data_IF_246345756091
#
_entry.id   IF_246345756091
#
_cell.length_a   1.000
_cell.length_b   1.000
_cell.length_c   1.000
_cell.angle_alpha   90.00
_cell.angle_beta   90.00
_cell.angle_gamma   90.00
#
_symmetry.space_group_name_H-M   'P 1'
#
loop_
_entity.id
_entity.type
_entity.pdbx_description
1 polymer ?
#
# COMPACT_ATOMS: atom_id res chain seq x y z
N UNK A 1 2.42 3.83 -11.88
CA UNK A 1 2.06 5.72 -12.12
C UNK A 1 0.92 5.52 -13.16
N UNK A 2 1.35 5.42 -14.25
CA UNK A 2 -0.10 5.37 -15.29
C UNK A 2 -1.42 5.14 -15.25
N UNK A 3 -1.41 3.69 -15.04
CA UNK A 3 -2.85 3.63 -14.47
C UNK A 3 -3.66 4.16 -13.42
N UNK A 4 -3.16 4.57 -12.48
CA UNK A 4 -3.68 5.28 -11.76
C UNK A 4 -3.92 6.93 -11.71
N UNK A 5 -3.15 7.43 -12.36
CA UNK A 5 -3.48 9.08 -13.20
C UNK A 5 -4.77 8.83 -14.33
N UNK A 6 -4.31 7.56 -15.43
CA UNK A 6 -5.44 7.84 -16.20
C UNK A 6 -7.04 7.58 -15.54
N UNK A 7 -6.60 6.38 -14.43
CA UNK A 7 -8.20 6.26 -13.68
C UNK A 7 -8.48 7.66 -13.07
N UNK A 8 -7.39 7.95 -12.39
CA UNK A 8 -8.15 9.23 -11.76
C UNK A 8 -8.52 10.52 -12.57
N UNK A 9 -8.03 10.37 -13.63
CA UNK A 9 -8.60 11.89 -15.07
C UNK A 9 -9.77 11.28 -15.59
N UNK A 10 -9.39 9.66 -15.85
CA UNK A 10 -11.18 8.92 -16.53
C UNK A 10 -12.32 9.10 -15.41
N UNK A 11 -12.22 9.13 -14.04
CA UNK A 11 -12.50 9.77 -12.84
C UNK A 11 -13.75 10.97 -12.74
N UNK A 12 -12.46 12.21 -13.19
CA UNK A 12 -13.10 13.40 -13.46
C UNK A 12 -13.89 13.87 -14.63
N UNK A 13 -13.39 13.39 -15.62
CA UNK A 13 -14.11 13.25 -17.03
C UNK A 13 -14.99 12.73 -16.88
N UNK A 14 -15.14 11.50 -16.31
CA UNK A 14 -17.07 10.67 -16.17
C UNK A 14 -17.72 11.78 -15.26
N UNK A 15 -16.79 12.08 -14.02
CA UNK A 15 -18.08 13.13 -13.19
C UNK A 15 -18.24 14.24 -13.85
N UNK A 16 -17.83 15.27 -14.91
CA UNK A 16 -17.79 15.85 -15.68
C UNK A 16 -18.71 15.82 -16.73
N UNK A 17 -18.69 15.00 -17.29
CA UNK A 17 -20.26 14.42 -18.39
C UNK A 17 -21.37 14.07 -17.92
N UNK A 18 -21.01 13.46 -16.37
CA UNK A 18 -22.33 13.30 -15.43
C UNK A 18 -22.96 14.48 -15.79
N UNK A 19 -22.73 15.52 -15.15
CA UNK A 19 -22.94 16.91 -15.06
C UNK A 19 -23.00 16.66 -13.38
N UNK A 20 -22.05 15.98 -12.78
CA UNK A 20 -22.22 15.86 -10.88
C UNK A 20 -21.56 17.23 -10.70
N UNK A 21 -22.15 17.65 -9.55
CA UNK A 21 -21.08 18.81 -8.73
C UNK A 21 -19.99 18.17 -8.24
N UNK A 22 -19.30 18.91 -8.15
CA UNK A 22 -17.67 18.22 -7.90
C UNK A 22 -17.93 17.79 -6.12
N UNK A 23 -17.68 16.87 -5.37
CA UNK A 23 -18.09 16.45 -4.04
C UNK A 23 -16.41 16.07 -3.02
N UNK A 24 -16.79 16.00 -2.19
CA UNK A 24 -15.86 15.50 -1.47
C UNK A 24 -15.05 14.17 -1.92
N UNK A 25 -15.53 13.24 -2.14
CA UNK A 25 -14.95 11.93 -2.42
C UNK A 25 -13.52 12.57 -4.33
N UNK A 26 -14.18 13.85 -4.91
CA UNK A 26 -13.31 13.81 -5.67
C UNK A 26 -11.96 14.54 -5.59
N UNK A 27 -12.09 15.54 -4.84
CA UNK A 27 -10.88 16.17 -3.98
C UNK A 27 -10.08 15.26 -3.15
N UNK A 28 -10.93 14.16 -2.49
CA UNK A 28 -9.55 13.25 -1.72
C UNK A 28 -9.40 12.47 -2.73
N UNK A 29 -9.75 11.61 -4.20
CA UNK A 29 -8.98 11.23 -4.95
C UNK A 29 -7.97 12.08 -5.52
N UNK A 30 -8.12 13.27 -5.64
CA UNK A 30 -6.93 14.31 -6.17
C UNK A 30 -5.91 13.90 -5.47
N UNK A 31 -6.14 14.20 -3.69
CA UNK A 31 -5.18 14.47 -2.68
C UNK A 31 -4.58 13.21 -2.74
N UNK A 32 -5.00 11.81 -2.90
CA UNK A 32 -4.42 10.62 -3.11
C UNK A 32 -3.48 10.73 -4.46
N UNK A 33 -3.93 11.06 -5.52
CA UNK A 33 -2.85 10.74 -6.46
C UNK A 33 -1.63 11.61 -6.76
N UNK A 34 -2.28 12.97 -5.87
CA UNK A 34 -0.74 13.93 -5.61
C UNK A 34 0.17 13.43 -4.51
N UNK A 35 -0.46 12.59 -3.73
CA UNK A 35 0.51 12.10 -2.94
C UNK A 35 1.31 10.80 -3.20
N UNK A 36 0.38 10.03 -3.89
CA UNK A 36 0.98 8.82 -4.78
C UNK A 36 2.14 9.67 -5.71
N UNK A 37 1.93 10.06 -6.80
CA UNK A 37 2.60 11.11 -7.72
C UNK A 37 4.32 11.73 -6.49
N UNK A 38 3.86 12.30 -5.59
CA UNK A 38 4.92 12.32 -4.87
C UNK A 38 5.79 11.44 -4.40
N UNK A 39 5.39 10.33 -3.88
CA UNK A 39 5.84 8.89 -3.19
C UNK A 39 6.71 8.34 -4.44
N UNK A 40 6.12 8.53 -5.63
CA UNK A 40 6.86 7.53 -6.80
C UNK A 40 7.89 8.45 -7.69
N UNK A 41 8.02 9.68 -7.47
CA UNK A 41 9.20 10.78 -7.63
C UNK A 41 10.21 10.37 -6.80
N UNK A 42 10.07 10.30 -5.78
CA UNK A 42 11.19 9.74 -4.26
C UNK A 42 11.30 8.95 -5.05
N UNK A 43 10.93 7.51 -5.33
CA UNK A 43 10.99 6.10 -5.71
C UNK A 43 12.10 6.34 -6.54
N UNK A 44 11.76 7.05 -8.02
CA UNK A 44 12.83 6.88 -8.81
C UNK A 44 13.90 7.92 -9.00
N UNK A 45 13.53 8.89 -7.91
CA UNK A 45 15.14 9.28 -7.07
C UNK A 45 15.62 8.80 -6.44
N UNK A 46 15.17 7.84 -5.64
CA UNK A 46 16.59 7.36 -5.15
C UNK A 46 16.97 5.76 -6.08
N UNK A 47 16.20 5.70 -6.87
CA UNK A 47 16.66 4.57 -7.97
C UNK A 47 17.93 5.22 -9.03
N UNK A 48 17.55 6.00 -9.20
CA UNK A 48 18.56 6.84 -9.96
C UNK A 48 19.33 7.33 -9.73
N UNK A 49 19.51 7.75 -8.05
CA UNK A 49 21.10 8.03 -7.31
C UNK A 49 21.86 6.34 -7.48
N UNK A 50 20.98 5.47 -7.34
CA UNK A 50 21.99 4.06 -7.66
C UNK A 50 21.49 3.49 -8.90
N UNK A 51 21.38 4.23 -9.79
CA UNK A 51 22.18 3.55 -11.21
C UNK A 51 21.61 2.35 -11.67
N UNK A 52 20.68 1.70 -10.39
CA UNK A 52 19.94 0.37 -10.64
C UNK A 52 21.28 -0.69 -10.18
N UNK A 53 21.94 -0.64 -9.73
CA UNK A 53 22.99 -1.64 -9.02
C UNK A 53 22.90 -2.72 -7.88
N UNK A 54 23.25 -3.83 -8.09
CA UNK A 54 23.03 -4.58 -6.25
C UNK A 54 23.35 -3.61 -5.27
N UNK A 55 22.43 -4.20 -4.43
CA UNK A 55 22.81 -3.70 -2.88
C UNK A 55 24.28 -3.85 -2.36
N UNK A 56 24.80 -4.37 -2.88
CA UNK A 56 26.25 -4.98 -2.74
C UNK A 56 27.34 -4.02 -2.93
N UNK A 57 27.32 -3.40 -4.19
CA UNK A 57 27.67 -2.48 -4.94
C UNK A 57 27.69 -1.11 -4.33
N UNK A 58 26.77 -0.53 -3.31
CA UNK A 58 26.47 0.44 -2.34
C UNK A 58 27.36 1.30 -2.30
N UNK A 59 27.85 2.58 -2.90
CA UNK A 59 28.86 3.10 -1.83
C UNK A 59 27.70 3.70 -0.83
N UNK A 60 28.58 4.15 0.38
CA UNK A 60 28.24 4.89 0.84
C UNK A 60 27.60 6.13 1.13
N UNK A 61 27.78 6.88 0.31
CA UNK A 61 26.67 7.65 -0.31
C UNK A 61 25.52 7.55 -0.63
N UNK A 62 25.42 6.48 -1.71
CA UNK A 62 24.38 6.13 -2.29
C UNK A 62 23.41 5.22 -1.38
N UNK A 63 24.22 4.57 -0.15
CA UNK A 63 23.04 4.19 0.82
C UNK A 63 22.69 5.12 1.77
N UNK A 64 23.13 5.99 1.91
CA UNK A 64 22.99 7.47 2.86
C UNK A 64 21.31 8.12 2.22
N UNK A 65 21.65 8.46 0.76
CA UNK A 65 21.02 9.33 -0.20
C UNK A 65 19.43 8.57 -0.12
N UNK A 66 20.05 6.76 -0.48
CA UNK A 66 18.79 6.52 -0.98
C UNK A 66 17.84 6.13 0.42
N UNK A 67 18.30 6.06 1.46
CA UNK A 67 17.74 5.90 2.97
C UNK A 67 16.57 6.93 3.49
N UNK A 68 17.84 8.16 3.10
CA UNK A 68 17.03 9.45 3.28
C UNK A 68 15.57 9.94 2.41
N UNK A 69 15.97 9.49 1.04
CA UNK A 69 14.77 9.64 0.22
C UNK A 69 13.56 8.60 0.45
N UNK A 70 14.06 7.56 0.68
CA UNK A 70 12.98 6.32 1.52
C UNK A 70 12.15 7.04 2.63
N UNK A 71 13.15 7.20 3.62
CA UNK A 71 12.32 7.82 4.86
C UNK A 71 10.95 8.85 4.43
N UNK A 72 11.57 9.94 3.49
CA UNK A 72 10.97 10.82 3.03
C UNK A 72 9.63 10.36 2.50
N UNK A 73 9.41 9.42 1.36
CA UNK A 73 8.90 8.36 0.73
C UNK A 73 7.93 7.96 1.58
N UNK A 74 8.06 7.54 2.46
CA UNK A 74 7.11 6.77 3.17
C UNK A 74 5.75 7.08 3.80
N UNK A 75 5.75 8.45 4.42
CA UNK A 75 4.65 8.77 4.82
C UNK A 75 3.71 9.52 3.75
N UNK A 76 4.22 9.85 2.26
CA UNK A 76 3.55 10.04 1.15
C UNK A 76 2.69 8.98 0.90
N UNK A 77 3.28 7.56 1.18
CA UNK A 77 2.45 6.38 0.64
C UNK A 77 1.25 6.37 1.52
N UNK A 78 1.58 6.20 2.73
CA UNK A 78 0.56 6.59 3.74
C UNK A 78 -0.62 7.69 3.58
N UNK A 79 -0.56 8.55 2.92
CA UNK A 79 -1.51 9.59 2.76
C UNK A 79 -1.83 8.75 1.62
N UNK A 80 -1.56 8.75 0.54
CA UNK A 80 -1.64 8.37 -0.56
C UNK A 80 -2.93 7.22 -0.64
N UNK A 81 -2.82 5.91 0.74
CA UNK A 81 -3.64 5.13 1.45
C UNK A 81 -4.89 5.49 1.88
N UNK A 82 -4.37 6.33 3.00
CA UNK A 82 -5.60 7.10 3.25
C UNK A 82 -7.09 8.09 2.85
N UNK A 83 -6.13 8.87 1.60
CA UNK A 83 -7.16 9.56 1.33
C UNK A 83 -7.92 8.71 -0.15
N UNK A 84 -7.34 7.59 -0.89
CA UNK A 84 -7.57 6.77 -1.52
C UNK A 84 -9.07 5.78 -0.60
N UNK A 85 -8.79 5.55 0.09
CA UNK A 85 -9.64 4.96 0.86
C UNK A 85 -11.08 5.76 1.60
N UNK A 86 -10.36 6.73 2.24
CA UNK A 86 -11.39 8.02 2.31
C UNK A 86 -12.41 8.07 1.22
N UNK A 87 -11.66 8.48 0.00
CA UNK A 87 -12.66 8.66 -1.17
C UNK A 87 -13.65 7.95 -1.04
N UNK A 88 -13.57 6.60 -1.03
CA UNK A 88 -14.26 5.52 -1.26
C UNK A 88 -15.29 5.39 -0.40
N UNK A 89 -14.85 5.79 1.27
CA UNK A 89 -15.99 5.87 1.99
C UNK A 89 -16.88 6.54 2.49
N UNK A 90 -16.27 8.07 1.62
CA UNK A 90 -17.24 9.16 1.65
C UNK A 90 -18.66 8.75 -0.27
N UNK A 91 -17.78 8.27 -0.87
CA UNK A 91 -18.61 7.45 -2.55
C UNK A 91 -19.61 6.42 -1.94
N UNK A 92 -19.48 5.34 -0.57
CA UNK A 92 -20.13 4.70 -0.28
C UNK A 92 -21.40 5.19 1.13
N UNK A 93 -21.04 5.84 1.63
CA UNK A 93 -21.82 6.83 2.63
C UNK A 93 -22.54 7.71 1.53
N UNK A 94 -21.95 8.43 0.64
CA UNK A 94 -23.28 9.14 -0.27
C UNK A 94 -24.15 8.50 -1.41
N UNK A 95 -24.00 6.91 -1.68
CA UNK A 95 -24.83 5.55 -1.72
C UNK A 95 -25.72 5.05 -1.12
N UNK A 96 -25.41 5.19 0.03
CA UNK A 96 -25.94 3.70 0.94
C UNK A 96 -26.51 4.70 2.22
N UNK A 97 -26.49 6.01 2.18
CA UNK A 97 -26.72 6.94 3.26
C UNK A 97 -28.05 6.74 3.73
N UNK A 98 -29.16 6.45 2.78
CA UNK A 98 -30.66 6.21 2.79
C UNK A 98 -30.66 5.27 4.14
N UNK A 99 -29.68 4.07 4.15
CA UNK A 99 -29.70 3.53 5.75
C UNK A 99 -29.11 3.88 6.80
N UNK A 100 -29.30 3.69 7.91
CA UNK A 100 -28.72 4.37 9.05
C UNK A 100 -27.69 3.29 9.07
N UNK A 101 -27.86 2.22 9.53
CA UNK A 101 -27.11 1.09 9.68
C UNK A 101 -25.80 1.17 8.87
N UNK A 102 -26.29 1.30 7.74
CA UNK A 102 -24.89 1.00 6.10
C UNK A 102 -24.35 2.34 6.97
N UNK A 103 -25.05 3.58 7.12
CA UNK A 103 -23.87 5.02 7.27
C UNK A 103 -23.16 5.09 8.46
N UNK A 104 -24.03 4.03 10.21
CA UNK A 104 -22.73 3.81 10.99
C UNK A 104 -21.73 3.03 10.54
N UNK A 105 -22.13 2.34 9.98
CA UNK A 105 -20.65 1.11 9.38
C UNK A 105 -19.65 1.88 8.44
N UNK A 106 -20.20 2.63 8.12
CA UNK A 106 -18.97 3.43 7.26
C UNK A 106 -18.49 4.67 7.89
N UNK A 107 -19.07 5.08 8.62
CA UNK A 107 -18.58 5.90 9.78
C UNK A 107 -17.39 5.42 10.42
N UNK A 108 -17.99 4.29 11.18
CA UNK A 108 -17.25 3.26 11.99
C UNK A 108 -15.92 2.98 11.75
N UNK A 109 -16.04 2.60 10.07
CA UNK A 109 -14.68 2.12 9.31
C UNK A 109 -13.69 3.28 8.96
N UNK A 110 -14.75 4.39 8.91
CA UNK A 110 -13.27 5.81 8.55
C UNK A 110 -13.03 5.96 10.01
N UNK A 111 -13.57 6.09 10.81
CA UNK A 111 -12.77 6.39 12.30
C UNK A 111 -11.80 5.27 12.86
N UNK A 112 -11.88 3.97 12.80
CA UNK A 112 -11.14 2.89 12.76
C UNK A 112 -9.61 3.16 11.84
N UNK A 113 -9.99 3.53 10.20
CA UNK A 113 -8.82 4.01 9.21
C UNK A 113 -8.41 5.08 9.51
N UNK A 114 -8.70 5.99 10.33
CA UNK A 114 -7.92 7.71 10.72
C UNK A 114 -7.28 6.78 11.93
N UNK A 115 -7.99 6.72 12.96
CA UNK A 115 -6.89 6.21 13.82
C UNK A 115 -5.77 5.47 13.68
N UNK A 116 -6.20 4.49 12.61
CA UNK A 116 -4.72 3.89 12.24
C UNK A 116 -4.38 4.16 11.94
N UNK A 117 -4.02 5.21 10.74
CA UNK A 117 -3.27 5.90 9.74
C UNK A 117 -2.62 6.80 10.77
N UNK A 118 -2.93 7.52 11.94
CA UNK A 118 -2.38 8.37 12.88
C UNK A 118 -1.44 7.53 13.63
N UNK A 119 -1.36 6.51 13.88
CA UNK A 119 -0.91 5.36 14.84
C UNK A 119 0.29 5.18 13.85
N UNK A 120 0.52 4.76 12.75
CA UNK A 120 1.35 4.17 11.77
C UNK A 120 2.36 4.79 11.19
N UNK A 121 1.47 6.47 10.82
CA UNK A 121 2.24 7.33 10.33
C UNK A 121 2.83 8.61 11.73
N UNK A 122 3.26 8.33 12.61
CA UNK A 122 3.70 8.75 13.95
C UNK A 122 4.69 7.41 14.49
N UNK A 123 4.13 6.62 14.02
CA UNK A 123 5.09 5.31 14.22
C UNK A 123 6.79 4.92 13.30
N UNK A 124 6.47 5.34 12.13
CA UNK A 124 7.26 5.71 11.01
C UNK A 124 8.09 6.60 11.34
N UNK A 125 7.60 8.08 11.40
CA UNK A 125 8.41 9.27 11.65
C UNK A 125 8.95 9.08 12.79
N UNK A 126 8.90 8.48 14.22
CA UNK A 126 9.58 8.20 15.19
C UNK A 126 10.16 6.73 15.07
N UNK A 127 10.35 6.40 14.10
CA UNK A 127 10.58 4.70 14.11
C UNK A 127 12.37 4.70 15.01
N UNK A 128 13.22 5.51 14.51
CA UNK A 128 14.26 5.62 15.64
C UNK A 128 14.35 6.69 16.56
N UNK A 129 14.81 6.57 17.51
CA UNK A 129 15.57 7.22 18.54
C UNK A 129 16.91 7.47 18.75
N UNK A 130 17.56 8.57 17.74
CA UNK A 130 17.22 9.74 16.92
C UNK A 130 16.95 9.23 15.92
N UNK A 131 16.12 10.32 15.28
CA UNK A 131 15.68 10.08 14.00
C UNK A 131 16.77 9.68 12.55
N UNK A 132 18.12 10.75 13.21
CA UNK A 132 18.80 10.68 12.05
C UNK A 132 20.07 9.02 11.93
N UNK A 133 19.41 8.48 13.24
CA UNK A 133 20.22 6.73 13.08
C UNK A 133 19.01 5.90 11.90
N UNK A 134 18.75 6.40 11.65
CA UNK A 134 17.67 5.72 10.48
C UNK A 134 18.60 5.41 9.03
N UNK A 135 19.51 6.78 9.14
CA UNK A 135 20.20 6.52 7.71
C UNK A 135 21.81 6.36 7.96
N UNK A 136 21.70 6.19 8.79
CA UNK A 136 23.66 5.86 9.55
C UNK A 136 23.82 5.08 9.62
N UNK A 137 24.31 4.56 8.33
CA UNK A 137 25.08 3.42 7.89
C UNK A 137 26.18 2.73 8.60
N UNK A 138 27.21 3.83 9.38
CA UNK A 138 28.18 3.59 10.06
C UNK A 138 27.77 3.14 11.50
N UNK A 139 26.66 3.21 11.99
CA UNK A 139 26.47 2.93 13.69
C UNK A 139 26.96 3.78 14.29
N UNK A 140 27.33 4.44 14.00
CA UNK A 140 28.21 6.05 14.89
C UNK A 140 27.17 6.41 16.33
N UNK A 141 26.01 6.78 15.91
CA UNK A 141 24.79 6.80 16.31
C UNK A 141 24.22 6.31 17.49
N UNK A 142 24.31 6.15 18.73
CA UNK A 142 23.88 5.91 20.19
C UNK A 142 22.28 6.29 19.47
N UNK A 143 21.54 5.16 20.30
CA UNK A 143 20.18 5.25 19.94
C UNK A 143 19.34 3.55 20.00
N UNK A 144 18.09 3.75 19.33
CA UNK A 144 17.38 2.50 19.12
C UNK A 144 16.20 2.12 18.04
N UNK A 145 16.09 1.40 17.39
CA UNK A 145 15.05 1.91 16.55
C UNK A 145 14.38 1.03 16.36
N UNK A 146 12.72 0.60 16.12
CA UNK A 146 11.94 -0.37 16.20
C UNK A 146 12.25 -1.55 15.33
N UNK A 147 11.68 -2.52 15.48
CA UNK A 147 11.91 -3.55 14.32
C UNK A 147 10.80 -3.46 12.92
N UNK A 148 11.55 -3.30 12.18
CA UNK A 148 11.08 -2.43 10.60
C UNK A 148 10.00 -4.02 9.62
N UNK A 149 10.23 -5.35 10.07
CA UNK A 149 9.69 -6.11 9.69
C UNK A 149 8.77 -6.55 10.23
N UNK A 150 8.90 -6.08 11.85
CA UNK A 150 6.98 -6.21 12.86
C UNK A 150 6.33 -4.66 12.33
N UNK A 151 6.96 -3.72 12.52
CA UNK A 151 5.59 -2.63 11.86
C UNK A 151 5.17 -2.88 10.85
N UNK A 152 5.89 -3.27 9.72
CA UNK A 152 5.36 -3.50 8.37
C UNK A 152 4.36 -5.15 8.25
N UNK A 153 4.73 -5.47 9.30
CA UNK A 153 3.43 -6.65 9.36
C UNK A 153 2.39 -6.08 10.12
N UNK A 154 2.50 -5.34 10.85
CA UNK A 154 1.35 -4.78 11.65
C UNK A 154 0.73 -4.08 10.79
N UNK A 155 1.68 -3.14 10.43
CA UNK A 155 1.34 -2.09 9.09
C UNK A 155 -0.10 -2.59 7.85
N UNK A 156 0.66 -3.54 7.37
CA UNK A 156 0.11 -4.45 6.09
C UNK A 156 -1.30 -5.32 6.60
N UNK A 157 -1.37 -6.15 8.02
CA UNK A 157 -2.47 -6.99 8.26
C UNK A 157 -3.43 -5.90 8.70
N UNK A 158 -3.05 -4.62 9.50
CA UNK A 158 -4.51 -4.17 9.87
C UNK A 158 -5.14 -3.24 8.55
N UNK A 159 -3.96 -2.55 7.67
CA UNK A 159 -4.45 -2.15 5.98
C UNK A 159 -5.40 -2.74 5.20
N UNK A 160 -4.69 -3.88 5.27
CA UNK A 160 -5.38 -5.26 4.13
C UNK A 160 -6.80 -5.73 5.44
N UNK A 161 -7.07 -5.65 6.50
CA UNK A 161 -8.11 -5.91 7.49
C UNK A 161 -9.14 -5.03 7.13
N UNK A 162 -8.86 -3.48 6.54
CA UNK A 162 -9.76 -2.53 6.28
C UNK A 162 -10.00 -2.83 4.94
N UNK A 163 -9.44 -3.48 4.23
CA UNK A 163 -9.83 -3.24 2.60
C UNK A 163 -10.87 -4.40 2.48
N UNK A 164 -10.76 -5.90 3.61
CA UNK A 164 -11.53 -6.69 3.43
C UNK A 164 -13.72 -6.13 3.94
N UNK A 165 -12.88 -5.59 5.57
CA UNK A 165 -13.84 -4.62 5.97
C UNK A 165 -15.02 -3.70 4.71
N UNK A 166 -14.14 -2.89 4.38
CA UNK A 166 -14.88 -2.30 3.23
C UNK A 166 -15.91 -3.46 2.09
N UNK A 167 -15.24 -4.12 1.31
CA UNK A 167 -15.58 -4.95 0.69
C UNK A 167 -16.53 -5.67 1.27
N UNK A 168 -16.45 -6.44 2.59
CA UNK A 168 -18.20 -6.82 3.30
C UNK A 168 -18.86 -6.14 3.15
N UNK A 169 -18.67 -4.68 3.95
CA UNK A 169 -19.49 -3.83 4.03
C UNK A 169 -20.59 -4.01 2.54
N UNK A 170 -19.30 -3.56 1.14
CA UNK A 170 -20.25 -3.23 -0.14
C UNK A 170 -21.20 -4.74 -0.43
N UNK A 171 -20.64 -6.09 -0.39
CA UNK A 171 -21.06 -7.34 -0.10
C UNK A 171 -22.57 -7.13 0.21
N UNK A 172 -22.52 -7.12 1.43
CA UNK A 172 -24.26 -6.98 2.13
C UNK A 172 -25.01 -5.70 1.63
N UNK A 173 -24.01 -4.78 1.30
CA UNK A 173 -25.33 -3.45 0.95
C UNK A 173 -25.87 -4.35 -0.31
N UNK A 174 -25.32 -4.95 -1.70
CA UNK A 174 -26.11 -4.76 -2.48
C UNK A 174 -27.00 -6.16 -2.59
N UNK A 175 -26.48 -7.07 -1.63
CA UNK A 175 -27.91 -8.48 -1.18
C UNK A 175 -28.54 -7.86 -0.52
N UNK A 176 -28.93 -6.48 -0.03
CA UNK A 176 -30.03 -6.04 0.65
C UNK A 176 -30.68 -5.18 0.12
N UNK A 177 -30.70 -4.58 -1.30
CA UNK A 177 -30.77 -3.36 -2.11
C UNK A 177 -31.15 -3.74 -3.53
N UNK A 178 -32.54 -3.64 -4.25
CA UNK A 178 -32.58 -3.63 -5.25
C UNK A 178 -31.98 -2.16 -6.37
N UNK A 179 -30.65 -2.51 -6.85
CA UNK A 179 -29.90 -1.47 -7.11
C UNK A 179 -30.20 -1.57 -8.65
N UNK A 180 -29.87 -0.18 -9.16
CA UNK A 180 -30.20 -0.36 -10.68
C UNK A 180 -28.93 -0.92 -11.46
N UNK A 181 -28.78 -1.26 -12.48
CA UNK A 181 -27.69 -2.25 -12.68
C UNK A 181 -26.15 -1.63 -13.51
N UNK A 182 -26.28 0.13 -12.87
CA UNK A 182 -24.89 0.74 -13.24
C UNK A 182 -24.42 1.12 -11.83
N UNK A 183 -25.28 0.99 -11.06
CA UNK A 183 -24.19 0.92 -9.55
C UNK A 183 -23.97 -0.29 -9.17
N UNK A 184 -24.35 -1.65 -9.33
CA UNK A 184 -24.19 -3.10 -9.38
C UNK A 184 -22.51 -3.09 -9.88
N UNK A 185 -22.42 -2.57 -11.29
CA UNK A 185 -20.84 -2.72 -11.88
C UNK A 185 -19.88 -1.53 -11.37
N UNK A 186 -19.86 -0.49 -10.74
CA UNK A 186 -19.46 0.04 -10.02
C UNK A 186 -18.96 -0.41 -8.53
N UNK A 187 -20.06 -0.67 -7.77
CA UNK A 187 -19.42 -1.52 -6.96
C UNK A 187 -19.08 -2.84 -6.99
N UNK A 188 -19.05 -3.76 -8.03
CA UNK A 188 -18.19 -4.55 -8.94
C UNK A 188 -16.86 -3.98 -9.06
N UNK A 189 -16.54 -3.20 -9.68
CA UNK A 189 -15.18 -2.57 -9.97
C UNK A 189 -14.08 -2.71 -8.24
N UNK A 190 -15.46 -1.86 -7.49
CA UNK A 190 -14.68 -1.76 -5.84
C UNK A 190 -14.45 -3.27 -5.09
N UNK A 191 -14.84 -4.22 -5.43
CA UNK A 191 -14.72 -5.42 -4.99
C UNK A 191 -13.53 -5.55 -5.64
N UNK A 192 -13.02 -5.58 -6.60
CA UNK A 192 -12.17 -6.51 -7.28
C UNK A 192 -11.42 -5.32 -6.57
N UNK A 193 -11.07 -4.27 -6.58
CA UNK A 193 -10.07 -3.68 -6.41
C UNK A 193 -9.60 -3.84 -4.82
N UNK A 194 -10.49 -3.56 -4.22
CA UNK A 194 -10.56 -3.70 -2.67
C UNK A 194 -10.00 -4.92 -2.31
N UNK A 195 -10.64 -5.77 -3.05
CA UNK A 195 -10.16 -7.63 -2.66
C UNK A 195 -8.78 -7.50 -3.16
N UNK A 196 -7.89 -7.16 -4.45
CA UNK A 196 -6.74 -7.46 -5.24
C UNK A 196 -6.03 -6.66 -3.68
N UNK A 197 -6.40 -5.19 -3.42
CA UNK A 197 -5.71 -4.77 -2.38
C UNK A 197 -5.11 -5.24 -0.94
N UNK A 198 -6.45 -6.07 -0.42
CA UNK A 198 -5.82 -6.75 0.81
C UNK A 198 -5.18 -8.30 0.71
N UNK A 199 -5.11 -8.99 -0.54
CA UNK A 199 -4.25 -9.84 -0.63
C UNK A 199 -2.93 -9.26 -0.85
N UNK A 200 -2.40 -8.60 -1.37
CA UNK A 200 -1.41 -8.01 -1.81
C UNK A 200 -0.80 -7.70 -0.69
N UNK A 201 -1.43 -6.92 0.19
CA UNK A 201 -1.00 -6.53 1.85
C UNK A 201 -0.02 -8.15 1.98
N UNK A 202 -0.94 -9.08 2.72
CA UNK A 202 -0.22 -10.66 2.59
C UNK A 202 0.58 -11.20 2.01
N UNK A 203 1.07 -10.94 0.62
CA UNK A 203 2.08 -11.24 -0.24
C UNK A 203 3.17 -10.34 0.15
N UNK A 204 2.96 -9.19 0.77
CA UNK A 204 4.03 -8.36 1.18
C UNK A 204 4.24 -8.85 2.56
N UNK A 205 3.81 -8.94 3.02
CA UNK A 205 4.27 -9.87 4.16
C UNK A 205 5.33 -10.68 4.45
N UNK A 206 4.60 -11.85 3.26
CA UNK A 206 5.28 -12.75 3.15
C UNK A 206 6.29 -13.05 2.33
N UNK A 207 6.92 -11.87 1.95
CA UNK A 207 7.90 -11.60 1.29
C UNK A 207 9.05 -11.15 1.93
N UNK A 208 8.65 -10.46 2.91
CA UNK A 208 9.16 -9.75 3.88
C UNK A 208 10.04 -10.80 4.77
N UNK A 209 9.11 -12.03 5.13
CA UNK A 209 9.65 -13.15 6.12
C UNK A 209 10.40 -14.15 5.08
N UNK A 210 10.38 -13.95 3.71
CA UNK A 210 10.70 -14.89 2.78
C UNK A 210 12.20 -14.86 3.02
N UNK A 211 12.93 -13.47 3.02
CA UNK A 211 14.42 -13.35 2.78
C UNK A 211 15.17 -14.02 3.84
N UNK A 212 15.95 -15.10 3.69
CA UNK A 212 16.92 -15.81 4.46
C UNK A 212 18.65 -14.50 5.36
N UNK A 213 18.77 -14.67 6.17
CA UNK A 213 19.79 -13.74 6.80
C UNK A 213 21.23 -15.09 6.70
N UNK A 214 22.55 -14.46 6.66
CA UNK A 214 23.36 -15.42 6.61
C UNK A 214 24.07 -15.79 8.19
N UNK A 215 22.84 -15.98 9.02
CA UNK A 215 22.77 -16.44 10.58
C UNK A 215 21.99 -17.15 11.21
N UNK A 216 20.57 -17.16 9.98
CA UNK A 216 19.34 -17.79 10.49
C UNK A 216 18.54 -17.39 11.53
N UNK A 217 19.06 -15.76 12.16
CA UNK A 217 18.14 -14.84 12.47
C UNK A 217 17.62 -13.91 11.02
N UNK A 218 16.18 -13.85 10.38
CA UNK A 218 16.02 -12.97 9.64
C UNK A 218 15.72 -11.40 10.06
N UNK A 219 16.57 -10.45 9.76
CA UNK A 219 16.63 -8.86 9.51
C UNK A 219 17.62 -9.00 8.60
N UNK A 220 18.38 -8.81 7.37
CA UNK A 220 18.56 -7.93 6.67
C UNK A 220 17.35 -6.82 5.98
N UNK A 221 18.36 -5.57 6.70
CA UNK A 221 17.15 -4.37 6.19
C UNK A 221 16.46 -4.16 5.17
N UNK A 222 15.09 -4.53 5.44
CA UNK A 222 14.00 -4.67 4.34
C UNK A 222 13.67 -3.31 3.93
N UNK A 223 14.34 -2.07 4.62
CA UNK A 223 13.72 -0.70 4.43
C UNK A 223 14.36 -0.13 2.94
N UNK A 224 15.01 -0.90 2.10
CA UNK A 224 15.36 -0.89 0.34
C UNK A 224 14.36 -1.44 0.10
N UNK A 225 13.94 -2.59 0.38
CA UNK A 225 13.56 -3.94 -0.44
C UNK A 225 11.50 -3.16 -0.21
N UNK A 226 11.52 -3.42 1.05
CA UNK A 226 9.78 -3.57 1.20
C UNK A 226 8.98 -1.66 0.34
N UNK A 227 9.88 -0.13 0.26
CA UNK A 227 9.44 1.02 -0.32
C UNK A 227 10.12 0.44 -1.65
N UNK A 228 10.75 -0.19 -1.98
CA UNK A 228 10.96 -0.31 -3.66
C UNK A 228 10.50 -1.47 -4.23
N UNK A 229 10.30 -2.58 -3.63
CA UNK A 229 9.52 -3.64 -4.57
C UNK A 229 7.95 -3.48 -4.72
N UNK A 230 7.08 -2.62 -5.13
CA UNK A 230 6.01 -2.23 -5.57
C UNK A 230 6.83 -1.69 -7.05
N UNK A 231 8.12 -1.06 -7.21
CA UNK A 231 8.99 -1.07 -8.61
C UNK A 231 9.97 -1.75 -8.84
N UNK A 232 10.14 -2.34 -7.79
CA UNK A 232 11.93 -3.46 -8.87
C UNK A 232 11.46 -5.53 -8.55
N UNK A 233 10.28 -5.61 -8.10
CA UNK A 233 9.70 -7.23 -8.25
C UNK A 233 8.50 -7.60 -9.06
N UNK A 234 9.01 -8.19 -10.31
CA UNK A 234 7.73 -9.13 -10.52
C UNK A 234 7.06 -8.64 -11.79
N UNK A 235 5.88 -7.82 -11.54
CA UNK A 235 4.77 -7.53 -12.54
C UNK A 235 5.28 -7.71 -14.15
N UNK A 236 6.37 -7.24 -14.38
CA UNK A 236 6.64 -7.13 -15.64
C UNK A 236 6.70 -8.40 -16.32
N UNK A 237 7.79 -9.04 -15.36
CA UNK A 237 8.14 -11.06 -15.57
C UNK A 237 6.66 -11.75 -15.34
N UNK A 238 5.95 -11.29 -14.23
CA UNK A 238 4.51 -12.63 -14.33
C UNK A 238 3.20 -12.42 -15.40
N UNK A 239 3.98 -11.43 -16.23
CA UNK A 239 2.84 -11.86 -17.62
C UNK A 239 3.51 -13.08 -18.91
N UNK A 240 4.84 -13.43 -18.44
CA UNK A 240 4.83 -14.73 -19.04
C UNK A 240 4.39 -15.81 -18.27
N UNK A 241 3.57 -16.35 -19.11
CA UNK A 241 2.54 -17.95 -18.71
C UNK A 241 3.93 -18.62 -18.69
N UNK A 242 4.30 -19.72 -17.96
CA UNK A 242 4.56 -20.78 -18.16
C UNK A 242 3.12 -22.08 -17.77
N UNK A 243 2.24 -22.08 -19.00
CA UNK A 243 1.92 -23.17 -18.81
C UNK A 243 2.91 -24.04 -19.22
N UNK A 244 3.56 -25.05 -17.97
CA UNK A 244 3.65 -26.43 -18.22
C UNK A 244 3.67 -27.66 -16.74
N UNK A 245 3.52 -28.66 -17.07
CA UNK A 245 2.93 -29.88 -16.49
C UNK A 245 4.07 -29.80 -14.73
N UNK A 246 3.25 -30.29 -13.87
CA UNK A 246 4.08 -31.68 -13.46
C UNK A 246 5.38 -31.28 -13.18
N UNK A 247 6.12 -31.38 -11.91
CA UNK A 247 6.75 -32.80 -11.04
C UNK A 247 6.59 -32.59 -9.66
N UNK A 248 5.66 -33.25 -9.14
CA UNK A 248 6.02 -34.57 -7.91
C UNK A 248 7.19 -35.08 -7.95
N UNK A 249 8.09 -34.84 -6.73
CA UNK A 249 8.71 -35.87 -6.60
C UNK A 249 10.38 -34.90 -5.64
N UNK A 250 10.65 -36.04 -4.74
CA UNK A 250 11.81 -35.92 -4.19
C UNK A 250 12.62 -35.03 -3.51
N UNK A 251 13.41 -34.77 -2.50
CA UNK A 251 14.30 -35.31 -1.85
C UNK A 251 13.76 -35.97 -0.29
N UNK A 252 13.84 -37.31 0.05
CA UNK A 252 14.17 -37.75 1.20
C UNK A 252 15.24 -37.87 1.48
N UNK A 253 15.23 -37.58 3.25
CA UNK A 253 16.49 -38.28 4.24
C UNK A 253 17.36 -39.38 3.61
N UNK A 254 18.71 -38.84 3.93
CA UNK A 254 20.15 -39.88 3.89
C UNK A 254 20.09 -40.86 5.39
N UNK A 255 20.06 -42.25 4.91
CA UNK A 255 20.73 -42.84 6.14
C UNK A 255 20.91 -43.96 5.15
#
# INVERSE_FOLDING_TARGET
MPLCTVATILRFVAARRAGRKFGWEDIFAALALLAFLAYGALAIGGFAVTGGVSTDEYTLDMAVTTSKMAYAAAPFFEINQLFAKASLLVLYYRIFATNRTFAVCTCVIAIIQMAWFIAIFFSLMFMCIPVHKWWDVQGTVEGWCMNDAALLAAEETINSGVDFAMVALAVFMVRKLQMKPYLKRRLAAVFITGGLSGILGFVKIGEVYAIPDENGSMYTSPQLAAYLYPFTANWYTSIEWPMSPMDFGIYCRWH
#
